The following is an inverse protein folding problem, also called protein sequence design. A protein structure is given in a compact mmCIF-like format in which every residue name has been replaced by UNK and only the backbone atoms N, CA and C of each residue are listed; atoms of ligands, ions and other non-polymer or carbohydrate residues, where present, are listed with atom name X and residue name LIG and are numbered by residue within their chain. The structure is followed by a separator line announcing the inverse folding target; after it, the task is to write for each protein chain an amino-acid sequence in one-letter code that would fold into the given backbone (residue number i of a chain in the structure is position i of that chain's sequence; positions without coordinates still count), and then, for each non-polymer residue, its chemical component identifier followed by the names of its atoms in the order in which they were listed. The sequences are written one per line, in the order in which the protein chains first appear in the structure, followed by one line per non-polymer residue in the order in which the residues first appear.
data_IF_310750479329
#
_entry.id   IF_310750479329
#
_cell.length_a   1.000
_cell.length_b   1.000
_cell.length_c   1.000
_cell.angle_alpha   90.00
_cell.angle_beta   90.00
_cell.angle_gamma   90.00
#
_symmetry.space_group_name_H-M   'P 1'
#
loop_
_entity.id
_entity.type
_entity.pdbx_description
1 polymer ?
#
# COMPACT_ATOMS: atom_id res chain seq x y z
N UNK A 1 13.76 -25.34 24.39
CA UNK A 1 12.81 -25.47 22.54
C UNK A 1 11.73 -24.80 22.84
N UNK A 2 11.07 -23.57 22.86
CA UNK A 2 9.33 -23.06 23.63
C UNK A 2 8.86 -22.87 22.23
N UNK A 3 7.87 -23.84 21.97
CA UNK A 3 7.06 -23.95 20.91
C UNK A 3 6.43 -22.14 20.69
N UNK A 4 6.41 -21.60 20.03
CA UNK A 4 6.15 -20.42 19.50
C UNK A 4 4.53 -20.63 18.92
N UNK A 5 3.67 -20.47 19.65
CA UNK A 5 1.98 -20.76 19.09
C UNK A 5 2.55 -19.80 17.49
N UNK A 6 1.52 -20.95 16.67
CA UNK A 6 1.46 -20.53 15.27
C UNK A 6 0.39 -18.64 15.39
N UNK A 7 0.73 -18.07 14.72
CA UNK A 7 -0.16 -16.25 15.33
C UNK A 7 -1.45 -17.22 14.89
N UNK A 8 -2.47 -16.41 15.98
CA UNK A 8 -3.34 -16.38 15.80
C UNK A 8 -4.18 -15.66 15.11
N UNK A 9 -5.55 -16.51 14.42
CA UNK A 9 -5.97 -16.19 13.61
C UNK A 9 -6.48 -14.77 13.68
N UNK A 10 -6.55 -13.31 13.00
CA UNK A 10 -6.89 -12.27 13.20
C UNK A 10 -8.15 -12.26 14.36
N UNK A 11 -7.64 -11.51 15.33
CA UNK A 11 -8.90 -11.42 16.46
C UNK A 11 -10.42 -11.42 15.77
N UNK A 12 -11.35 -11.14 16.64
CA UNK A 12 -12.36 -11.18 15.62
C UNK A 12 -13.36 -9.53 15.90
N UNK A 13 -12.64 -9.52 16.66
CA UNK A 13 -13.03 -7.66 16.79
C UNK A 13 -11.92 -6.72 15.95
N UNK A 14 -10.88 -7.01 15.55
CA UNK A 14 -9.92 -6.74 14.26
C UNK A 14 -10.22 -6.82 13.06
N UNK A 15 -10.95 -8.11 12.70
CA UNK A 15 -11.68 -8.39 11.47
C UNK A 15 -12.50 -7.25 11.31
N UNK A 16 -13.58 -7.18 12.41
CA UNK A 16 -14.99 -6.27 12.52
C UNK A 16 -14.66 -4.93 11.99
N UNK A 17 -13.18 -4.23 12.02
CA UNK A 17 -13.00 -3.31 11.41
C UNK A 17 -12.63 -2.86 10.26
N UNK A 18 -12.86 -4.14 9.61
CA UNK A 18 -12.73 -4.04 8.01
C UNK A 18 -10.72 -4.27 7.57
N UNK A 19 -10.02 -5.17 8.35
CA UNK A 19 -8.91 -5.35 8.17
C UNK A 19 -8.59 -6.78 7.31
N UNK A 20 -8.19 -6.57 6.72
CA UNK A 20 -7.53 -8.14 5.77
C UNK A 20 -6.29 -8.38 6.25
N UNK A 21 -6.02 -8.71 7.71
CA UNK A 21 -4.56 -9.19 8.36
C UNK A 21 -3.65 -10.21 7.18
N UNK A 22 -4.58 -11.38 6.65
CA UNK A 22 -3.92 -12.13 5.80
C UNK A 22 -3.72 -12.14 4.23
N UNK A 23 -4.96 -10.69 3.86
CA UNK A 23 -4.65 -10.12 2.72
C UNK A 23 -5.21 -11.60 1.54
N UNK A 24 -6.13 -12.30 2.33
CA UNK A 24 -6.86 -13.63 0.96
C UNK A 24 -7.52 -12.61 0.09
N UNK A 25 -8.73 -11.48 0.61
CA UNK A 25 -9.31 -10.68 -0.47
C UNK A 25 -8.21 -10.08 -2.12
N UNK A 26 -6.90 -10.01 -1.14
CA UNK A 26 -6.29 -9.07 -2.01
C UNK A 26 -5.69 -10.34 -3.47
N UNK A 27 -4.75 -11.72 -2.35
CA UNK A 27 -4.91 -12.55 -3.04
C UNK A 27 -6.06 -13.16 -4.60
N UNK A 28 -6.81 -13.46 -4.17
CA UNK A 28 -7.86 -13.54 -5.24
C UNK A 28 -8.07 -12.47 -6.27
N UNK A 29 -8.38 -11.22 -5.67
CA UNK A 29 -8.60 -10.50 -6.78
C UNK A 29 -7.19 -10.16 -7.70
N UNK A 30 -5.97 -10.22 -7.11
CA UNK A 30 -4.37 -9.92 -8.16
C UNK A 30 -4.23 -11.36 -9.16
N UNK A 31 -4.83 -12.29 -8.95
CA UNK A 31 -4.65 -13.72 -9.66
C UNK A 31 -5.55 -13.46 -10.78
N UNK A 32 -6.18 -12.74 -10.70
CA UNK A 32 -7.27 -12.47 -12.13
C UNK A 32 -7.26 -11.18 -12.57
N UNK A 33 -6.34 -10.59 -12.51
CA UNK A 33 -5.73 -9.09 -12.84
C UNK A 33 -4.91 -9.04 -14.24
N UNK A 34 -5.58 -8.40 -15.00
CA UNK A 34 -4.64 -8.62 -16.62
C UNK A 34 -3.26 -7.92 -16.20
N UNK A 35 -2.23 -8.37 -16.65
CA UNK A 35 -0.55 -8.34 -16.54
C UNK A 35 0.17 -6.98 -17.11
N UNK A 36 -1.06 -6.21 -18.04
CA UNK A 36 -0.67 -5.05 -18.43
C UNK A 36 -0.14 -5.19 -19.72
N UNK A 37 0.17 -4.12 -20.77
CA UNK A 37 0.97 -4.14 -21.75
C UNK A 37 2.58 -4.73 -21.88
N UNK A 38 3.46 -5.36 -20.82
CA UNK A 38 4.67 -5.34 -20.68
C UNK A 38 5.26 -6.37 -18.98
N UNK A 39 4.25 -7.65 -19.30
CA UNK A 39 4.43 -8.60 -18.14
C UNK A 39 6.48 -8.80 -17.86
N UNK A 40 6.00 -8.39 -16.92
CA UNK A 40 7.63 -8.60 -15.57
C UNK A 40 8.06 -7.07 -15.84
N UNK A 41 7.24 -6.24 -15.72
CA UNK A 41 7.89 -4.69 -15.61
C UNK A 41 7.45 -4.41 -14.06
N UNK A 42 8.47 -4.03 -13.64
CA UNK A 42 7.83 -3.22 -12.14
C UNK A 42 6.81 -2.67 -11.74
N UNK A 43 6.26 -1.71 -12.36
CA UNK A 43 4.76 -1.13 -12.34
C UNK A 43 3.96 -1.45 -13.64
N UNK A 44 2.89 -1.72 -13.44
CA UNK A 44 1.74 -2.62 -14.32
C UNK A 44 1.15 -1.11 -15.25
N UNK A 45 1.65 -1.23 -16.27
CA UNK A 45 1.63 -0.59 -17.87
C UNK A 45 0.43 -0.69 -18.17
N UNK A 46 -0.39 0.10 -18.72
CA UNK A 46 -1.60 -0.21 -19.21
C UNK A 46 -1.48 0.95 -20.82
N UNK A 47 -2.63 0.57 -21.57
CA UNK A 47 -2.70 1.21 -22.89
C UNK A 47 -3.39 2.46 -22.98
N UNK A 48 -2.78 3.51 -23.25
CA UNK A 48 -3.29 4.92 -23.10
C UNK A 48 -5.37 5.19 -23.72
N UNK A 49 -5.30 4.73 -21.99
CA UNK A 49 -6.98 4.82 -22.52
C UNK A 49 -7.68 6.56 -22.48
N UNK A 50 -6.86 7.15 -21.51
CA UNK A 50 -7.41 8.65 -21.88
C UNK A 50 -6.61 9.42 -23.04
N UNK A 51 -6.03 9.53 -23.85
CA UNK A 51 -5.27 10.03 -24.81
C UNK A 51 -5.78 9.29 -25.51
N UNK A 52 -6.12 7.92 -25.99
CA UNK A 52 -6.13 6.92 -27.30
C UNK A 52 -5.13 6.92 -28.27
N UNK A 53 -3.96 7.67 -27.43
CA UNK A 53 -2.74 7.16 -28.73
C UNK A 53 -2.12 5.39 -28.55
N UNK A 54 -1.96 5.02 -30.01
CA UNK A 54 -1.05 3.82 -29.90
C UNK A 54 0.55 3.62 -29.27
N UNK A 55 1.20 5.42 -29.68
CA UNK A 55 2.53 5.27 -29.23
C UNK A 55 3.02 5.82 -27.72
N UNK A 56 1.30 5.87 -26.93
CA UNK A 56 1.71 6.01 -25.52
C UNK A 56 1.10 5.07 -24.92
N UNK A 57 1.86 5.25 -23.47
CA UNK A 57 0.81 3.97 -22.08
C UNK A 57 0.71 4.93 -21.00
N UNK A 58 -0.29 4.31 -20.32
CA UNK A 58 -0.48 4.66 -18.73
C UNK A 58 -0.20 4.30 -17.70
N UNK A 59 0.59 5.10 -16.80
CA UNK A 59 1.17 4.30 -15.51
C UNK A 59 -0.17 4.81 -14.41
N UNK A 60 -0.95 3.89 -13.33
CA UNK A 60 -1.11 4.66 -12.61
C UNK A 60 -0.89 3.64 -11.14
N UNK A 61 -0.47 4.58 -10.29
CA UNK A 61 0.32 3.77 -8.94
C UNK A 61 -0.60 3.95 -7.80
N UNK A 62 -0.17 3.94 -6.39
CA UNK A 62 -1.21 4.03 -5.65
C UNK A 62 -0.32 3.42 -4.23
N UNK A 63 0.61 3.84 -3.68
CA UNK A 63 1.15 3.47 -2.08
C UNK A 63 1.23 4.70 -1.27
N UNK A 64 1.27 4.66 -0.09
CA UNK A 64 1.83 5.82 0.96
C UNK A 64 2.41 5.51 1.96
N UNK A 65 2.49 6.23 2.82
CA UNK A 65 3.52 6.21 4.27
C UNK A 65 3.31 4.47 5.33
N UNK A 66 1.77 4.05 5.26
CA UNK A 66 1.47 3.23 5.89
C UNK A 66 1.34 3.99 7.62
N UNK A 67 1.44 2.60 8.68
CA UNK A 67 1.59 2.35 10.09
C UNK A 67 2.25 3.50 10.50
N UNK A 68 3.90 3.89 9.25
CA UNK A 68 4.61 5.05 9.94
C UNK A 68 4.08 6.38 10.21
N UNK A 69 2.72 6.65 10.19
CA UNK A 69 1.89 7.96 10.29
C UNK A 69 1.31 7.46 11.23
N UNK A 70 1.47 6.69 12.18
CA UNK A 70 0.75 6.21 13.54
C UNK A 70 2.05 7.00 14.41
N UNK A 71 3.29 6.76 14.04
CA UNK A 71 4.67 7.17 14.67
C UNK A 71 4.60 8.37 14.88
N UNK A 72 4.68 8.79 13.50
CA UNK A 72 4.14 10.58 13.27
C UNK A 72 3.32 11.50 14.14
N UNK A 73 1.92 10.87 14.28
CA UNK A 73 1.31 11.00 15.26
C UNK A 73 1.61 11.13 16.81
N UNK A 74 1.60 10.16 17.25
CA UNK A 74 2.43 9.48 19.00
C UNK A 74 3.79 10.91 18.94
N UNK A 75 4.81 11.16 18.45
CA UNK A 75 5.61 11.94 18.00
C UNK A 75 4.84 13.30 18.64
N UNK A 76 4.04 13.66 17.51
CA UNK A 76 3.25 15.00 17.68
C UNK A 76 2.31 15.13 18.92
N UNK A 77 1.68 13.86 19.41
CA UNK A 77 1.10 14.21 20.86
C UNK A 77 2.16 14.16 22.19
N UNK A 78 2.92 13.38 22.06
CA UNK A 78 4.21 13.85 23.07
C UNK A 78 4.87 15.33 23.38
N UNK A 79 5.48 15.67 21.80
CA UNK A 79 6.33 16.72 21.50
C UNK A 79 5.49 17.89 21.33
N UNK A 80 4.53 17.75 20.89
CA UNK A 80 3.86 19.44 20.19
C UNK A 80 4.04 19.52 18.97
N UNK A 81 5.15 18.85 18.38
CA UNK A 81 6.11 19.17 16.72
C UNK A 81 4.83 18.24 15.71
N UNK A 82 4.14 19.41 15.27
CA UNK A 82 3.84 19.18 13.65
C UNK A 82 4.53 18.79 12.55
N UNK A 83 5.84 19.22 12.64
CA UNK A 83 6.86 19.33 11.68
C UNK A 83 7.19 17.65 11.10
N UNK A 84 6.65 16.77 12.36
CA UNK A 84 6.95 15.39 11.88
C UNK A 84 6.17 14.85 10.44
N UNK A 85 4.50 15.59 10.34
CA UNK A 85 4.14 15.36 9.25
C UNK A 85 4.77 15.72 7.54
N UNK A 86 5.62 16.37 7.65
CA UNK A 86 6.10 16.94 6.61
C UNK A 86 7.13 15.82 5.86
N UNK A 87 7.38 14.94 7.00
CA UNK A 87 7.88 13.56 6.72
C UNK A 87 7.53 12.38 6.59
N UNK A 88 6.12 12.64 6.58
CA UNK A 88 5.46 11.53 6.36
C UNK A 88 4.55 11.89 4.89
N UNK A 89 4.50 13.26 4.51
CA UNK A 89 4.07 13.68 3.33
C UNK A 89 4.82 13.13 2.17
N UNK A 90 6.08 13.24 2.42
CA UNK A 90 7.42 12.81 1.58
C UNK A 90 7.59 11.52 1.49
N UNK A 91 7.29 10.48 2.35
CA UNK A 91 7.35 9.08 2.17
C UNK A 91 6.48 9.04 1.67
N UNK A 92 4.97 9.45 1.90
CA UNK A 92 3.92 8.74 1.05
C UNK A 92 4.26 9.43 -0.63
N UNK A 93 4.88 9.95 -0.93
CA UNK A 93 4.81 10.82 -1.93
C UNK A 93 6.14 10.03 -2.67
N UNK A 94 7.40 9.80 -2.38
CA UNK A 94 8.28 9.16 -2.43
C UNK A 94 7.95 7.36 -3.19
N UNK A 95 7.23 7.09 -1.96
CA UNK A 95 6.51 5.33 -2.42
C UNK A 95 6.19 5.09 -3.67
N UNK A 96 5.85 6.30 -4.34
CA UNK A 96 4.96 6.27 -5.26
C UNK A 96 5.66 6.65 -6.53
N UNK A 97 7.10 7.47 -5.98
CA UNK A 97 8.22 8.12 -7.31
C UNK A 97 9.08 6.73 -7.52
N UNK A 98 9.56 5.99 -6.57
CA UNK A 98 11.19 5.19 -6.90
C UNK A 98 10.63 4.07 -7.53
#
# INVERSE_FOLDING_TARGET
MKDHPAPTSASPRYMARGVSAEKQDVHAVVDHLDRGLFPGSFCKVTADIFGGSLDHCNVIHADGSGTKSILAYLHYKETGDPTVFYGTAQDSIVMNLD
#
